data_IF_992714950843
#
_entry.id   IF_992714950843
#
_cell.length_a   1.000
_cell.length_b   1.000
_cell.length_c   1.000
_cell.angle_alpha   90.00
_cell.angle_beta   90.00
_cell.angle_gamma   90.00
#
_symmetry.space_group_name_H-M   'P 1'
#
loop_
_entity.id
_entity.type
_entity.pdbx_description
1 polymer ?
#
# COMPACT_ATOMS: atom_id res chain seq x y z
N UNK A 1 -13.41 7.18 -12.74
CA UNK A 1 -12.71 5.87 -11.75
C UNK A 1 -11.69 5.69 -11.28
N UNK A 2 -10.75 5.01 -10.56
CA UNK A 2 -9.61 4.64 -10.41
C UNK A 2 -9.47 3.73 -9.81
N UNK A 3 -8.79 2.39 -9.92
CA UNK A 3 -8.27 1.28 -9.26
C UNK A 3 -6.78 2.14 -8.58
N UNK A 4 -7.40 2.55 -7.26
CA UNK A 4 -6.00 2.83 -6.30
C UNK A 4 -5.66 1.40 -5.44
N UNK A 5 -4.34 1.46 -5.55
CA UNK A 5 -3.74 0.50 -5.09
C UNK A 5 -2.08 1.53 -4.45
N UNK A 6 -2.56 0.37 -2.95
CA UNK A 6 -1.31 0.67 -1.93
C UNK A 6 -0.67 -0.28 -1.54
N UNK A 7 0.66 -0.39 -1.64
CA UNK A 7 1.51 -1.15 -0.75
C UNK A 7 1.87 -0.81 0.04
N UNK A 8 1.29 -1.16 1.39
CA UNK A 8 1.66 -0.85 2.93
C UNK A 8 2.69 -1.83 3.47
N UNK A 9 3.74 -0.64 4.03
CA UNK A 9 4.91 -1.13 4.31
C UNK A 9 4.73 -1.78 6.14
N UNK A 10 3.95 -0.22 6.71
CA UNK A 10 3.80 -0.17 8.17
C UNK A 10 2.65 -1.21 8.33
N UNK A 11 2.48 -2.22 8.52
CA UNK A 11 1.19 -2.78 8.66
C UNK A 11 0.45 -2.65 9.87
N UNK A 12 0.91 -2.36 10.86
CA UNK A 12 0.63 -2.02 12.27
C UNK A 12 -0.30 -1.26 12.06
N UNK A 13 -0.63 -0.16 11.12
CA UNK A 13 -1.03 1.35 10.49
C UNK A 13 -2.42 0.41 9.89
N UNK A 14 -2.44 -0.33 9.61
CA UNK A 14 -3.66 -0.86 8.88
C UNK A 14 -5.10 -0.58 9.23
N UNK A 15 -5.43 -1.20 10.42
CA UNK A 15 -6.22 -0.87 11.48
C UNK A 15 -6.71 0.31 11.55
N UNK A 16 -6.16 1.44 11.66
CA UNK A 16 -6.53 2.56 11.68
C UNK A 16 -6.25 3.46 10.68
N UNK A 17 -6.28 3.16 9.38
CA UNK A 17 -6.18 3.18 7.87
C UNK A 17 -7.62 3.09 7.49
N UNK A 18 -8.08 1.63 7.88
CA UNK A 18 -9.56 1.19 7.48
C UNK A 18 -10.49 1.77 8.16
N UNK A 19 -10.27 2.41 9.53
CA UNK A 19 -11.21 3.03 10.24
C UNK A 19 -11.05 4.61 9.61
N UNK A 20 -10.04 5.23 9.35
CA UNK A 20 -10.03 6.81 8.97
C UNK A 20 -11.19 6.55 7.42
N UNK A 21 -10.54 5.87 6.55
CA UNK A 21 -11.34 5.84 5.40
C UNK A 21 -13.10 5.37 5.28
N UNK A 22 -13.32 4.35 6.52
CA UNK A 22 -14.39 4.25 6.56
C UNK A 22 -15.02 5.39 7.07
N UNK A 23 -15.01 6.27 8.33
CA UNK A 23 -15.39 7.37 8.25
C UNK A 23 -15.05 8.65 7.93
N UNK A 24 -14.49 8.35 6.72
CA UNK A 24 -14.38 9.84 5.48
C UNK A 24 -15.57 8.94 4.35
N UNK A 25 -15.99 8.11 4.22
CA UNK A 25 -17.01 7.53 3.70
C UNK A 25 -15.95 6.88 2.03
N UNK A 26 -14.47 6.83 2.35
CA UNK A 26 -14.34 5.71 1.46
C UNK A 26 -14.44 4.60 2.02
N UNK A 27 -15.61 3.86 1.09
CA UNK A 27 -15.46 2.24 1.29
C UNK A 27 -15.60 1.19 0.21
N UNK A 28 -15.00 0.17 0.48
CA UNK A 28 -14.95 -0.76 -0.71
C UNK A 28 -13.76 -1.00 -0.70
N UNK A 29 -12.78 -1.50 0.00
CA UNK A 29 -11.44 -2.24 0.02
C UNK A 29 -11.13 -3.97 -0.17
N UNK A 30 -10.24 -4.39 -0.95
CA UNK A 30 -9.95 -5.58 -1.21
C UNK A 30 -8.15 -5.58 -0.24
N UNK A 31 -7.83 -6.31 0.49
CA UNK A 31 -6.22 -6.32 1.28
C UNK A 31 -5.92 -7.92 0.92
N UNK A 32 -4.82 -7.83 0.25
CA UNK A 32 -3.91 -9.12 -0.14
C UNK A 32 -2.30 -8.88 0.78
N UNK A 33 -2.42 -10.14 1.29
CA UNK A 33 -1.02 -10.57 1.84
C UNK A 33 0.41 -10.46 0.50
N UNK A 34 1.21 -9.30 0.70
CA UNK A 34 1.93 -9.63 -0.35
C UNK A 34 3.42 -9.49 0.86
N UNK A 35 4.71 -9.36 -0.18
CA UNK A 35 6.06 -9.33 0.09
C UNK A 35 6.79 -8.42 -1.14
N UNK A 36 7.83 -7.57 -0.72
CA UNK A 36 8.74 -7.23 -1.57
C UNK A 36 9.95 -8.12 -2.36
N UNK A 37 9.99 -7.65 -3.33
CA UNK A 37 11.54 -8.42 -4.04
C UNK A 37 12.77 -8.78 -3.62
N UNK A 38 13.25 -7.61 -3.08
CA UNK A 38 14.14 -7.77 -1.64
C UNK A 38 13.94 -8.46 -0.70
N UNK A 39 13.28 -8.89 -0.25
CA UNK A 39 12.94 -10.00 0.87
C UNK A 39 12.96 -11.44 -0.17
N UNK A 40 11.82 -11.00 -1.24
CA UNK A 40 12.03 -12.96 -1.46
C UNK A 40 13.25 -13.64 -2.29
N UNK A 41 14.11 -12.16 -2.60
CA UNK A 41 15.29 -12.69 -3.13
C UNK A 41 16.43 -12.99 -2.04
N UNK A 42 16.36 -12.03 -0.56
CA UNK A 42 17.30 -12.76 0.60
C UNK A 42 17.07 -14.18 1.17
N UNK A 43 15.65 -14.16 1.06
CA UNK A 43 15.52 -15.88 1.32
C UNK A 43 15.92 -17.01 0.49
N UNK A 44 16.61 -16.73 -0.76
CA UNK A 44 16.68 -17.64 -1.65
C UNK A 44 18.18 -17.94 -1.85
N UNK A 45 19.26 -17.25 -1.31
CA UNK A 45 20.80 -16.94 -0.93
C UNK A 45 21.23 -16.74 -2.34
N UNK A 46 21.00 -16.50 -3.31
CA UNK A 46 21.18 -16.07 -4.94
C UNK A 46 21.81 -14.40 -5.34
N UNK A 47 21.91 -13.61 -4.25
CA UNK A 47 22.36 -12.53 -5.02
C UNK A 47 23.45 -11.76 -3.95
N UNK A 48 24.59 -11.71 -4.28
CA UNK A 48 25.91 -10.93 -4.37
C UNK A 48 25.36 -9.45 -4.61
N UNK A 49 24.26 -8.76 -5.06
CA UNK A 49 23.74 -7.98 -5.47
C UNK A 49 22.85 -7.14 -4.31
N UNK A 50 22.67 -8.06 -2.69
CA UNK A 50 21.98 -7.36 -1.89
C UNK A 50 23.18 -6.99 -0.46
N UNK A 51 24.33 -7.07 -0.82
CA UNK A 51 25.63 -6.69 0.18
C UNK A 51 25.40 -5.52 0.72
N UNK A 52 25.29 -4.35 -0.18
CA UNK A 52 25.05 -3.04 0.48
C UNK A 52 23.47 -2.84 0.72
N UNK A 53 22.79 -3.37 0.46
CA UNK A 53 20.84 -3.16 0.79
C UNK A 53 20.78 -3.20 1.80
N UNK A 54 21.54 -4.41 2.74
CA UNK A 54 21.22 -5.81 3.52
C UNK A 54 20.92 -4.88 4.65
N UNK A 55 21.79 -3.18 5.14
CA UNK A 55 21.47 -2.52 6.32
C UNK A 55 20.50 -1.74 5.78
N UNK A 56 19.47 -1.59 4.90
CA UNK A 56 18.19 -0.79 4.59
C UNK A 56 17.10 -1.68 4.51
N UNK A 57 17.54 -2.98 4.15
CA UNK A 57 16.21 -4.95 4.54
C UNK A 57 16.22 -4.61 5.69
N UNK A 58 16.10 -3.68 6.85
CA UNK A 58 15.58 -4.83 8.55
C UNK A 58 14.84 -5.87 8.35
N UNK A 59 16.20 -7.05 8.41
CA UNK A 59 15.44 -8.73 8.03
C UNK A 59 14.20 -8.68 9.25
N UNK A 60 13.74 -7.89 10.01
CA UNK A 60 13.01 -7.97 10.83
C UNK A 60 11.31 -7.38 10.67
N UNK A 61 11.08 -6.86 9.58
CA UNK A 61 10.51 -6.04 8.29
C UNK A 61 9.20 -7.21 8.48
N UNK A 62 8.05 -6.54 8.55
CA UNK A 62 6.47 -7.73 9.08
C UNK A 62 6.84 -8.00 7.37
N UNK A 63 5.54 -8.73 6.76
CA UNK A 63 4.93 -8.92 5.16
C UNK A 63 4.53 -7.48 5.34
N UNK A 64 4.24 -7.00 4.03
CA UNK A 64 3.30 -6.19 3.05
C UNK A 64 2.03 -6.45 2.87
N UNK A 65 1.35 -5.22 3.27
CA UNK A 65 0.02 -5.35 2.75
C UNK A 65 -0.62 -4.89 1.30
N UNK A 66 -0.79 -5.62 0.51
CA UNK A 66 -1.53 -4.64 -1.05
C UNK A 66 -3.00 -4.11 -0.66
N UNK A 67 -3.17 -2.90 -0.83
CA UNK A 67 -4.82 -2.30 -1.16
C UNK A 67 -5.27 -2.01 -1.91
N UNK A 68 -6.50 -2.73 -2.89
CA UNK A 68 -6.78 -2.35 -3.55
C UNK A 68 -8.48 -1.71 -3.69
N UNK A 69 -8.33 -0.56 -4.21
CA UNK A 69 -10.11 0.40 -3.89
C UNK A 69 -10.25 1.15 -4.92
N UNK A 70 -11.32 0.81 -5.07
CA UNK A 70 -12.06 1.53 -6.47
C UNK A 70 -12.96 3.04 -6.07
N UNK A 71 -11.94 4.07 -6.59
CA UNK A 71 -12.24 5.39 -5.95
C UNK A 71 -12.98 6.22 -7.12
N UNK A 72 -13.37 7.80 -6.80
CA UNK A 72 -13.80 8.61 -7.78
C UNK A 72 -12.65 9.36 -7.54
N UNK A 73 -12.17 9.70 -9.02
CA UNK A 73 -10.86 10.54 -9.54
C UNK A 73 -10.77 11.59 -8.20
N UNK A 74 -12.05 12.55 -8.54
CA UNK A 74 -11.79 13.75 -7.27
C UNK A 74 -11.91 13.26 -6.07
N UNK A 75 -11.62 11.53 -5.57
CA UNK A 75 -11.63 11.47 -4.26
C UNK A 75 -10.19 11.04 -3.76
N UNK A 76 -9.01 10.62 -4.92
CA UNK A 76 -8.07 10.03 -5.16
C UNK A 76 -6.91 11.11 -4.12
N UNK A 77 -7.01 12.43 -3.91
CA UNK A 77 -6.38 12.84 -3.15
C UNK A 77 -6.68 13.64 -1.55
N UNK A 78 -7.91 12.89 -1.85
CA UNK A 78 -8.62 12.34 -0.41
C UNK A 78 -7.98 11.22 0.48
N UNK A 79 -7.68 10.52 -0.62
CA UNK A 79 -7.21 9.29 -0.10
C UNK A 79 -6.20 9.43 0.25
N UNK A 80 -5.07 9.86 -0.59
CA UNK A 80 -3.63 10.15 -0.67
C UNK A 80 -3.29 10.91 0.90
N UNK A 81 -4.50 12.06 1.42
CA UNK A 81 -4.02 13.07 2.16
C UNK A 81 -4.43 11.72 3.86
N UNK A 82 -5.76 11.25 3.68
CA UNK A 82 -5.61 10.04 4.97
C UNK A 82 -4.78 8.85 4.88
N UNK A 83 -4.18 8.98 4.13
CA UNK A 83 -2.71 8.03 4.25
C UNK A 83 -1.73 8.10 5.06
N UNK A 84 -1.27 9.32 4.31
CA UNK A 84 -0.32 10.51 4.27
C UNK A 84 -0.56 10.96 6.27
N UNK A 85 -1.40 11.38 6.60
CA UNK A 85 -2.08 11.38 7.64
C UNK A 85 -1.75 10.64 9.12
N UNK A 86 -1.70 9.37 8.43
CA UNK A 86 -1.86 7.86 9.31
C UNK A 86 0.13 7.08 9.02
N UNK A 87 0.52 7.14 7.74
CA UNK A 87 1.26 6.35 7.70
C UNK A 87 2.85 7.35 7.87
N UNK A 88 2.60 8.94 7.45
CA UNK A 88 3.42 9.57 7.11
C UNK A 88 3.89 10.20 5.66
N UNK A 89 4.62 10.61 4.84
CA UNK A 89 4.97 11.28 3.86
C UNK A 89 5.09 9.65 2.78
N UNK A 90 4.46 9.77 1.98
CA UNK A 90 4.70 8.36 1.36
C UNK A 90 5.61 9.03 -0.23
N UNK A 91 6.88 9.52 0.19
CA UNK A 91 8.36 9.79 -0.50
C UNK A 91 9.50 9.78 0.53
N UNK A 92 9.05 9.05 1.80
CA UNK A 92 10.04 8.73 2.88
C UNK A 92 10.29 7.16 2.91
N UNK A 93 11.43 7.18 2.63
CA UNK A 93 11.85 5.31 2.81
C UNK A 93 10.57 4.45 3.74
N UNK A 94 10.52 3.50 3.50
CA UNK A 94 9.27 2.47 3.91
C UNK A 94 8.31 3.21 4.38
N UNK A 95 7.05 4.08 4.09
CA UNK A 95 5.56 4.57 4.14
C UNK A 95 5.13 3.47 3.34
N UNK A 96 5.36 3.18 2.06
CA UNK A 96 4.64 2.47 1.32
C UNK A 96 4.55 3.38 -0.39
N UNK A 97 3.95 2.28 -1.67
CA UNK A 97 3.54 2.77 -2.24
C UNK A 97 2.18 2.88 -2.80
N UNK A 98 1.47 4.56 -3.79
CA UNK A 98 0.47 4.30 -3.99
C UNK A 98 0.79 4.58 -5.27
N UNK A 99 -0.62 4.03 -6.23
CA UNK A 99 -0.38 4.43 -7.77
C UNK A 99 -1.63 4.03 -8.25
N UNK A 100 -2.40 4.36 -9.00
CA UNK A 100 -3.65 4.62 -9.60
C UNK A 100 -3.42 4.21 -11.42
N UNK A 101 -4.41 3.80 -11.52
CA UNK A 101 -4.74 3.21 -13.06
C UNK A 101 -6.30 3.49 -13.28
N UNK A 102 -6.90 3.73 -14.69
CA UNK A 102 -7.76 4.38 -14.82
C UNK A 102 -8.45 2.68 -15.00
N UNK A 103 -10.32 2.58 -14.41
CA UNK A 103 -11.46 1.86 -15.05
C UNK A 103 -11.56 2.52 -16.20
N UNK A 104 -11.63 0.98 -17.09
CA UNK A 104 -12.67 1.47 -18.18
C UNK A 104 -13.93 0.76 -18.32
N UNK A 105 -14.23 -0.24 -17.32
CA UNK A 105 -15.81 -1.26 -16.89
C UNK A 105 -15.65 -1.45 -15.94
N UNK A 106 -16.53 -1.28 -14.94
CA UNK A 106 -16.60 -2.06 -13.34
C UNK A 106 -18.25 -2.72 -13.43
N UNK A 107 -18.09 -3.76 -12.74
CA UNK A 107 -19.59 -4.08 -12.60
C UNK A 107 -19.88 -4.58 -10.86
N UNK A 108 -21.07 -4.44 -10.44
CA UNK A 108 -20.84 -5.30 -8.56
C UNK A 108 -20.60 -3.72 -7.61
N UNK A 109 -19.95 -2.68 -8.57
CA UNK A 109 -19.75 -1.62 -7.16
C UNK A 109 -20.67 -1.01 -6.67
N UNK A 110 -21.12 -0.35 -5.04
CA UNK A 110 -21.60 -0.14 -4.90
C UNK A 110 -21.12 1.08 -4.06
N UNK A 111 -21.79 2.19 -3.63
CA UNK A 111 -21.12 3.16 -3.13
C UNK A 111 -21.88 3.53 -1.43
#
# INVERSE_FOLDING_TARGET
MKLLILVLNKVDKLDKLLKEFASQHVTGATIVNSRGMARELMNKDELNIIGSFRQLLDVNRKESKTIFMVVKEEKVEQVVAIIENIVGSLDQPDTGILFTTPIDFIRGYKQ
#
